data_IF_815010370915
#
_entry.id   IF_815010370915
#
_cell.length_a   1.000
_cell.length_b   1.000
_cell.length_c   1.000
_cell.angle_alpha   90.00
_cell.angle_beta   90.00
_cell.angle_gamma   90.00
#
_symmetry.space_group_name_H-M   'P 1'
#
loop_
_entity.id
_entity.type
_entity.pdbx_description
1 polymer ?
#
# COMPACT_ATOMS: atom_id res chain seq x y z
N UNK A 1 13.21 4.46 -18.22
CA UNK A 1 12.86 3.62 -17.54
C UNK A 1 12.03 4.00 -16.09
N UNK A 2 10.80 3.77 -15.99
CA UNK A 2 10.00 4.23 -15.18
C UNK A 2 9.99 3.17 -13.42
N UNK A 3 10.58 3.65 -12.79
CA UNK A 3 11.68 3.41 -11.44
C UNK A 3 10.20 4.30 -10.11
N UNK A 4 10.23 3.23 -9.19
CA UNK A 4 10.03 3.93 -7.63
C UNK A 4 10.58 3.02 -6.60
N UNK A 5 10.17 3.81 -5.57
CA UNK A 5 10.49 3.08 -3.97
C UNK A 5 9.76 1.93 -3.38
N UNK A 6 10.61 0.75 -3.12
CA UNK A 6 9.59 -0.33 -2.15
C UNK A 6 10.63 -0.30 -0.79
N UNK A 7 9.55 -0.89 0.17
CA UNK A 7 10.30 -1.33 1.25
C UNK A 7 10.74 -2.76 1.38
N UNK A 8 9.91 -3.49 0.74
CA UNK A 8 9.12 -4.94 1.16
C UNK A 8 8.53 -5.63 -0.15
N UNK A 9 8.59 -7.08 -0.63
CA UNK A 9 8.06 -7.68 -1.47
C UNK A 9 7.94 -9.24 -0.17
N UNK A 10 6.37 -9.07 -0.28
CA UNK A 10 5.85 -10.70 0.55
C UNK A 10 5.30 -11.42 0.05
N UNK A 11 5.74 -12.64 -0.20
CA UNK A 11 4.76 -13.77 -1.49
C UNK A 11 4.09 -14.11 -0.04
N UNK A 12 3.03 -15.12 -0.62
CA UNK A 12 2.33 -15.80 -0.18
C UNK A 12 0.99 -15.15 1.27
N UNK A 13 1.23 -13.91 1.15
CA UNK A 13 -0.18 -13.13 2.00
C UNK A 13 -1.23 -13.57 2.06
N UNK A 14 -1.96 -13.80 2.84
CA UNK A 14 -3.73 -14.55 2.93
C UNK A 14 -4.54 -13.65 3.29
N UNK A 15 -3.97 -12.43 4.02
CA UNK A 15 -5.36 -10.98 4.14
C UNK A 15 -4.88 -9.45 3.66
N UNK A 16 -4.36 -9.75 2.53
CA UNK A 16 -4.84 -8.55 1.48
C UNK A 16 -5.19 -8.65 0.48
N UNK A 17 -6.43 -9.07 0.76
CA UNK A 17 -7.25 -9.76 -0.45
C UNK A 17 -7.38 -10.79 -0.60
N UNK A 18 -8.75 -11.51 -1.71
CA UNK A 18 -8.74 -12.62 -1.83
C UNK A 18 -7.55 -13.69 -2.40
N UNK A 19 -8.00 -14.99 -2.07
CA UNK A 19 -6.86 -15.71 -2.79
C UNK A 19 -5.63 -16.19 -2.01
N UNK A 20 -4.36 -16.34 -2.72
CA UNK A 20 -2.79 -16.25 -2.21
C UNK A 20 -2.41 -14.96 -3.10
N UNK A 21 -1.39 -14.56 -2.41
CA UNK A 21 -1.28 -12.74 -2.69
C UNK A 21 0.18 -12.58 -2.68
N UNK A 22 0.84 -11.91 -3.64
CA UNK A 22 2.10 -11.37 -3.63
C UNK A 22 1.92 -9.58 -2.91
N UNK A 23 2.75 -9.19 -2.08
CA UNK A 23 2.47 -7.58 -1.44
C UNK A 23 3.07 -7.23 -1.86
N UNK A 24 3.13 -5.89 -2.43
CA UNK A 24 4.23 -4.95 -2.67
C UNK A 24 3.81 -3.83 -1.92
N UNK A 25 5.02 -3.42 -1.10
CA UNK A 25 4.78 -2.26 -0.23
C UNK A 25 6.12 -0.68 -0.57
N UNK A 26 5.00 -0.30 -1.20
CA UNK A 26 5.75 1.08 -1.92
C UNK A 26 5.98 2.44 -0.74
N UNK A 27 7.15 3.26 -0.65
CA UNK A 27 7.46 4.15 0.08
C UNK A 27 6.92 5.42 0.13
N UNK A 28 6.69 6.06 1.23
CA UNK A 28 6.04 7.48 0.68
C UNK A 28 4.56 7.40 1.45
N UNK A 29 3.84 8.43 2.27
CA UNK A 29 3.14 8.25 2.65
C UNK A 29 2.50 9.75 3.12
N UNK A 30 1.40 10.35 2.57
CA UNK A 30 1.21 11.88 2.90
C UNK A 30 1.08 11.60 4.93
N UNK A 31 0.25 10.30 5.18
CA UNK A 31 -0.43 10.54 6.92
C UNK A 31 0.69 10.15 7.77
N UNK A 32 0.60 10.71 8.87
CA UNK A 32 1.56 10.50 10.08
C UNK A 32 0.63 9.63 11.71
N UNK A 33 0.25 8.59 11.49
CA UNK A 33 -0.92 7.79 12.08
C UNK A 33 -0.17 7.48 13.11
N UNK A 34 -1.09 8.12 14.61
CA UNK A 34 -0.50 7.34 15.71
C UNK A 34 -0.37 6.00 15.96
N UNK A 35 -0.83 5.03 14.98
CA UNK A 35 -0.69 3.47 15.58
C UNK A 35 -0.16 3.17 13.72
N UNK A 36 0.56 3.74 13.06
CA UNK A 36 0.71 3.54 11.94
C UNK A 36 1.47 1.88 11.88
N UNK A 37 1.47 0.96 11.12
CA UNK A 37 1.80 -0.37 11.45
C UNK A 37 3.01 -0.82 10.55
N UNK A 38 3.52 0.52 9.31
CA UNK A 38 4.30 0.08 8.45
C UNK A 38 5.16 1.76 8.91
N UNK A 39 5.61 1.61 9.84
CA UNK A 39 6.37 3.27 9.53
C UNK A 39 7.41 4.05 8.97
N UNK A 40 8.57 2.19 8.38
CA UNK A 40 9.31 2.56 7.74
C UNK A 40 8.93 2.54 6.37
N UNK A 41 7.43 2.79 5.75
CA UNK A 41 6.76 2.93 4.99
C UNK A 41 6.55 5.11 4.48
N UNK A 42 6.98 5.09 5.79
CA UNK A 42 6.39 6.53 5.51
C UNK A 42 6.98 8.18 5.19
N UNK A 43 8.30 7.53 4.81
CA UNK A 43 9.66 8.43 3.96
C UNK A 43 9.83 7.70 2.86
N UNK A 44 9.36 8.37 1.58
CA UNK A 44 9.70 8.28 0.24
C UNK A 44 11.10 7.78 -0.01
N UNK A 45 12.03 7.98 0.49
CA UNK A 45 13.81 7.29 0.03
C UNK A 45 14.29 6.52 1.23
N UNK A 46 15.21 5.32 0.44
CA UNK A 46 15.92 4.67 1.29
C UNK A 46 16.13 5.27 2.58
N UNK A 47 15.88 4.58 3.64
CA UNK A 47 16.70 5.45 4.91
C UNK A 47 17.75 4.29 5.76
N UNK A 48 18.18 4.54 6.73
CA UNK A 48 18.33 3.57 7.37
C UNK A 48 17.91 3.25 8.94
N UNK A 49 17.56 2.43 9.36
CA UNK A 49 16.24 2.25 10.44
C UNK A 49 16.94 1.53 11.53
N UNK A 50 17.19 1.80 12.84
CA UNK A 50 17.02 0.67 14.26
C UNK A 50 15.96 -0.03 14.42
N UNK A 51 15.89 -1.64 14.31
CA UNK A 51 14.74 -2.12 14.05
C UNK A 51 13.95 -2.37 15.45
N UNK A 52 12.57 -2.05 15.35
CA UNK A 52 11.69 -1.66 16.35
C UNK A 52 12.20 -3.20 16.87
N UNK A 53 11.63 -4.20 17.05
CA UNK A 53 12.20 -5.52 17.46
C UNK A 53 13.53 -5.94 18.02
N UNK A 54 14.07 -6.50 19.16
CA UNK A 54 15.18 -7.14 19.36
C UNK A 54 15.08 -8.56 18.57
N UNK A 55 16.06 -8.63 18.19
CA UNK A 55 16.30 -9.99 17.45
C UNK A 55 16.52 -10.68 19.21
N UNK A 56 16.31 -11.83 18.94
CA UNK A 56 16.67 -13.52 20.18
C UNK A 56 17.91 -13.28 19.86
N UNK A 57 18.82 -12.96 20.21
CA UNK A 57 20.34 -12.42 20.80
C UNK A 57 21.04 -11.87 21.43
N UNK A 58 22.46 -12.06 21.54
CA UNK A 58 23.24 -10.98 22.34
C UNK A 58 22.83 -9.71 21.24
N UNK A 59 22.33 -8.54 22.19
CA UNK A 59 21.96 -7.09 21.31
C UNK A 59 23.02 -6.92 20.72
N UNK A 60 24.01 -6.63 19.91
CA UNK A 60 24.67 -5.78 19.36
C UNK A 60 24.11 -4.71 18.76
N UNK A 61 23.58 -3.58 19.71
CA UNK A 61 22.61 -2.68 19.73
C UNK A 61 22.86 -1.52 18.71
N UNK A 62 24.21 -2.22 17.44
CA UNK A 62 24.41 -0.96 16.40
C UNK A 62 23.75 -1.65 15.19
N UNK A 63 23.02 -2.47 15.32
CA UNK A 63 22.26 -3.21 14.03
C UNK A 63 21.43 -2.60 13.18
N UNK A 64 22.11 -1.52 12.62
CA UNK A 64 21.19 -0.55 11.90
C UNK A 64 20.52 -1.50 10.10
N UNK A 65 19.25 -1.32 9.91
CA UNK A 65 19.15 -2.00 8.26
C UNK A 65 18.66 -0.66 7.74
N UNK A 66 19.49 -1.23 6.21
CA UNK A 66 18.86 -0.19 5.28
C UNK A 66 17.56 -0.64 5.07
N UNK A 67 16.31 0.83 5.00
CA UNK A 67 14.53 -0.13 4.73
C UNK A 67 14.68 0.82 2.94
N UNK A 68 14.21 0.23 2.29
CA UNK A 68 13.69 0.90 0.77
C UNK A 68 14.61 0.48 0.03
N UNK A 69 14.20 0.24 -1.06
CA UNK A 69 15.26 0.00 -2.44
C UNK A 69 14.85 0.54 -3.50
N UNK A 70 15.26 1.55 -4.58
CA UNK A 70 14.73 1.97 -5.86
C UNK A 70 14.72 0.72 -7.04
N UNK A 71 14.26 0.51 -7.03
CA UNK A 71 13.54 -0.79 -8.40
C UNK A 71 12.64 -0.34 -9.46
N UNK A 72 13.10 -0.64 -10.81
CA UNK A 72 12.60 -0.68 -12.26
C UNK A 72 10.94 -1.72 -11.84
N UNK A 73 9.84 -1.24 -12.35
CA UNK A 73 8.55 -1.97 -13.05
C UNK A 73 8.81 -3.69 -13.08
N UNK A 74 10.16 -3.78 -14.03
CA UNK A 74 10.09 -4.88 -14.70
C UNK A 74 10.83 -5.96 -13.58
N UNK A 75 11.88 -4.92 -12.41
CA UNK A 75 12.28 -5.97 -11.46
C UNK A 75 11.33 -6.53 -10.63
N UNK A 76 10.30 -5.61 -10.26
CA UNK A 76 8.75 -5.93 -9.67
C UNK A 76 8.04 -6.90 -10.47
N UNK A 77 8.01 -7.11 -11.23
CA UNK A 77 6.92 -7.90 -12.10
C UNK A 77 7.47 -9.52 -12.74
N UNK A 78 9.21 -9.29 -12.53
CA UNK A 78 9.63 -10.44 -12.06
C UNK A 78 9.72 -11.61 -11.02
N UNK A 79 9.56 -10.71 -9.72
CA UNK A 79 8.77 -11.18 -8.83
C UNK A 79 7.33 -11.35 -8.82
N UNK A 80 6.86 -10.86 -9.65
CA UNK A 80 5.55 -11.27 -9.20
C UNK A 80 4.90 -12.01 -10.05
N UNK A 81 5.24 -12.54 -10.69
CA UNK A 81 5.70 -13.90 -12.15
C UNK A 81 5.53 -15.12 -12.08
N UNK A 82 6.75 -14.93 -10.30
CA UNK A 82 7.24 -16.21 -9.73
C UNK A 82 5.53 -16.74 -9.08
N UNK A 83 4.97 -15.90 -9.06
CA UNK A 83 3.56 -16.46 -8.09
C UNK A 83 2.48 -16.88 -9.21
N UNK A 84 2.40 -16.55 -10.36
CA UNK A 84 1.31 -16.57 -11.44
C UNK A 84 0.68 -18.17 -10.80
N UNK A 85 1.14 -18.96 -10.86
CA UNK A 85 0.45 -20.87 -10.65
C UNK A 85 -0.66 -20.39 -9.47
N UNK A 86 -0.09 -19.95 -8.24
CA UNK A 86 -0.63 -19.68 -6.91
C UNK A 86 -1.97 -18.62 -7.47
N UNK A 87 -1.85 -17.91 -7.72
CA UNK A 87 -2.66 -16.53 -7.93
C UNK A 87 -3.99 -17.07 -8.99
N UNK A 88 -3.46 -18.40 -9.75
CA UNK A 88 -4.70 -18.77 -11.10
C UNK A 88 -5.39 -19.72 -9.80
N UNK A 89 -4.40 -20.62 -9.33
CA UNK A 89 -5.13 -21.63 -8.18
C UNK A 89 -6.35 -21.23 -7.15
N UNK A 90 -5.58 -20.10 -6.72
CA UNK A 90 -6.37 -19.15 -5.44
C UNK A 90 -7.50 -18.39 -5.99
N UNK A 91 -7.34 -18.28 -6.98
CA UNK A 91 -8.42 -16.68 -7.21
C UNK A 91 -7.52 -15.63 -6.42
N UNK A 92 -6.09 -15.94 -6.40
CA UNK A 92 -5.11 -14.45 -5.86
C UNK A 92 -4.79 -13.60 -6.69
N UNK A 93 -3.94 -12.74 -6.35
CA UNK A 93 -2.88 -11.76 -7.80
C UNK A 93 -2.15 -11.09 -6.57
N UNK A 94 -1.98 -9.63 -6.83
CA UNK A 94 -0.96 -8.73 -6.31
C UNK A 94 -1.75 -8.06 -5.63
N UNK A 95 -1.02 -7.49 -4.62
CA UNK A 95 -1.65 -6.34 -3.50
C UNK A 95 -0.07 -5.20 -3.76
N UNK A 96 -0.49 -4.10 -4.31
CA UNK A 96 0.07 -2.89 -3.62
C UNK A 96 -0.14 -2.18 -2.82
N UNK A 97 0.85 -2.27 -1.47
CA UNK A 97 0.24 -1.50 -0.49
C UNK A 97 1.71 -1.09 -0.05
N UNK A 98 1.61 -0.76 1.24
CA UNK A 98 2.87 -0.16 2.49
C UNK A 98 2.80 0.84 2.77
N UNK A 99 3.51 2.27 2.62
CA UNK A 99 2.75 3.59 3.36
C UNK A 99 1.64 4.38 2.54
N UNK A 100 1.62 4.93 1.39
CA UNK A 100 0.57 4.99 0.78
C UNK A 100 0.97 5.12 -1.00
N UNK A 101 0.23 3.87 -1.58
CA UNK A 101 0.68 3.49 -3.04
C UNK A 101 0.72 4.57 -3.81
N UNK A 102 -0.56 5.57 -3.46
CA UNK A 102 -0.51 6.96 -4.28
C UNK A 102 0.31 7.61 -4.20
N UNK A 103 1.23 7.97 -2.92
CA UNK A 103 1.91 8.63 -3.07
C UNK A 103 3.43 8.61 -4.30
N UNK A 104 3.15 7.53 -4.97
CA UNK A 104 3.96 7.43 -6.53
C UNK A 104 3.34 6.89 -7.39
N UNK A 105 2.18 7.61 -8.06
CA UNK A 105 1.22 7.18 -8.91
C UNK A 105 1.85 7.15 -10.02
N UNK A 106 2.71 7.22 -10.71
CA UNK A 106 3.93 7.00 -11.99
C UNK A 106 3.78 5.63 -12.03
N UNK A 107 4.44 5.31 -11.12
CA UNK A 107 5.14 3.78 -10.58
C UNK A 107 4.23 2.91 -10.55
N UNK A 108 3.10 3.44 -9.69
CA UNK A 108 1.62 2.29 -9.49
C UNK A 108 1.23 2.17 -11.00
N UNK A 109 0.66 3.01 -11.52
CA UNK A 109 0.09 3.19 -12.91
C UNK A 109 0.99 2.20 -13.51
N UNK A 110 2.20 2.06 -13.53
CA UNK A 110 3.10 1.65 -14.44
C UNK A 110 2.94 -0.12 -14.25
N UNK A 111 2.68 -0.46 -12.93
CA UNK A 111 2.92 -1.67 -12.13
C UNK A 111 1.08 -2.07 -12.76
N UNK A 112 -0.05 -1.30 -12.43
CA UNK A 112 -1.20 -1.76 -13.02
C UNK A 112 -1.11 -2.18 -13.96
N UNK A 113 -0.73 -1.72 -15.01
CA UNK A 113 -0.87 -1.86 -16.15
C UNK A 113 0.11 -3.24 -16.77
N UNK A 114 1.29 -2.80 -15.77
CA UNK A 114 2.09 -4.58 -16.40
C UNK A 114 1.21 -5.68 -15.86
N UNK A 115 0.37 -6.00 -14.75
CA UNK A 115 -0.09 -7.00 -14.00
C UNK A 115 -1.33 -7.28 -15.14
N UNK A 116 -1.97 -6.45 -15.80
CA UNK A 116 -2.70 -6.00 -16.72
C UNK A 116 -2.53 -6.86 -17.75
N UNK A 117 -1.83 -6.70 -18.38
CA UNK A 117 -1.12 -7.27 -19.48
C UNK A 117 -0.74 -8.49 -19.20
N UNK A 118 -0.54 -9.13 -17.90
CA UNK A 118 -0.09 -10.45 -17.71
C UNK A 118 -1.56 -11.11 -17.51
N UNK A 119 -2.76 -10.64 -16.89
CA UNK A 119 -4.04 -11.06 -16.47
C UNK A 119 -4.03 -11.56 -15.28
N UNK A 120 -3.12 -10.69 -14.76
CA UNK A 120 -2.93 -10.23 -12.76
C UNK A 120 -4.22 -9.73 -12.02
N UNK A 121 -4.60 -10.15 -11.45
CA UNK A 121 -5.66 -8.99 -10.54
C UNK A 121 -5.16 -8.79 -9.32
N UNK A 122 -5.70 -7.08 -9.43
CA UNK A 122 -4.71 -6.19 -8.91
C UNK A 122 -5.67 -5.89 -7.45
N UNK A 123 -4.98 -5.79 -6.23
CA UNK A 123 -5.40 -5.20 -5.03
C UNK A 123 -4.77 -4.15 -4.81
N UNK A 124 -5.37 -2.54 -4.53
CA UNK A 124 -4.70 -1.27 -3.90
C UNK A 124 -5.23 -1.07 -2.73
N UNK A 125 -4.47 -1.32 -1.93
CA UNK A 125 -4.37 -1.20 -0.19
C UNK A 125 -4.02 0.18 -0.05
N UNK A 126 -4.91 0.79 0.40
CA UNK A 126 -4.88 2.66 -0.11
C UNK A 126 -5.56 3.55 1.32
N UNK A 127 -5.06 3.76 2.08
CA UNK A 127 -5.89 5.36 2.51
C UNK A 127 -6.93 6.24 1.80
N UNK A 128 -7.31 6.46 0.59
CA UNK A 128 -7.34 7.52 -0.55
C UNK A 128 -6.68 8.22 -0.43
N UNK A 129 -5.82 8.73 0.33
CA UNK A 129 -5.02 10.24 0.47
C UNK A 129 -4.49 10.61 -0.54
N UNK A 130 -5.41 10.88 -1.42
CA UNK A 130 -4.25 11.79 -2.70
C UNK A 130 -5.61 12.90 -3.47
N UNK A 131 -4.93 13.63 -4.28
CA UNK A 131 -5.84 14.41 -4.96
C UNK A 131 -6.19 14.07 -6.10
N UNK A 132 -7.41 14.25 -6.33
CA UNK A 132 -8.80 13.80 -7.38
C UNK A 132 -7.90 13.21 -8.86
N UNK A 133 -7.04 14.41 -9.22
CA UNK A 133 -6.14 13.78 -10.65
C UNK A 133 -5.39 12.83 -10.81
N UNK A 134 -4.62 12.46 -9.27
CA UNK A 134 -3.57 11.26 -9.26
C UNK A 134 -4.59 10.50 -8.94
N UNK A 135 -6.16 10.12 -8.43
CA UNK A 135 -6.62 8.83 -7.75
C UNK A 135 -7.64 8.51 -8.99
N UNK A 136 -7.84 9.26 -10.15
CA UNK A 136 -8.54 9.33 -11.06
C UNK A 136 -8.42 8.00 -11.77
N UNK A 137 -7.11 8.30 -12.67
CA UNK A 137 -6.29 7.15 -13.21
C UNK A 137 -5.97 6.38 -12.83
N UNK A 138 -5.94 5.64 -11.49
CA UNK A 138 -5.52 4.68 -11.27
C UNK A 138 -7.15 4.17 -10.64
N UNK A 139 -8.05 4.67 -10.12
CA UNK A 139 -9.29 3.98 -10.14
C UNK A 139 -9.72 2.50 -11.76
N UNK A 140 -9.47 3.19 -12.23
CA UNK A 140 -9.91 2.70 -13.73
C UNK A 140 -9.04 1.59 -14.14
N UNK A 141 -7.84 1.28 -13.13
CA UNK A 141 -6.96 0.25 -13.53
C UNK A 141 -6.83 -0.74 -12.20
N UNK A 142 -6.75 -0.73 -11.37
CA UNK A 142 -7.13 -1.43 -10.18
C UNK A 142 -8.27 -2.12 -10.33
N UNK A 143 -8.68 -3.56 -9.75
CA UNK A 143 -9.57 -4.43 -9.60
C UNK A 143 -10.28 -4.66 -8.60
N UNK A 144 -9.80 -4.55 -6.86
CA UNK A 144 -10.55 -4.08 -5.94
C UNK A 144 -9.53 -3.26 -5.34
N UNK A 145 -10.25 -2.12 -4.33
CA UNK A 145 -9.62 -1.76 -3.30
C UNK A 145 -9.90 -2.09 -1.76
N UNK A 146 -8.66 -2.09 -1.13
CA UNK A 146 -8.61 -2.70 0.13
C UNK A 146 -8.55 -0.56 0.41
N UNK A 147 -10.27 0.13 1.26
CA UNK A 147 -9.78 1.14 1.75
C UNK A 147 -9.87 1.38 2.95
N UNK A 148 -8.58 2.03 3.69
CA UNK A 148 -8.57 2.38 4.67
C UNK A 148 -9.54 3.24 5.54
N UNK A 149 -10.65 3.29 6.09
CA UNK A 149 -10.89 4.59 6.40
C UNK A 149 -10.38 4.55 7.97
N UNK A 150 -9.96 5.66 8.39
CA UNK A 150 -9.29 5.87 9.79
C UNK A 150 -10.06 6.52 10.94
N UNK A 151 -10.71 7.50 10.54
CA UNK A 151 -11.65 8.45 11.29
C UNK A 151 -12.26 9.16 10.70
N UNK A 152 -14.07 9.05 10.84
CA UNK A 152 -15.04 9.80 10.27
C UNK A 152 -15.31 11.64 10.81
N UNK A 153 -14.71 11.79 11.94
CA UNK A 153 -14.39 13.15 12.20
C UNK A 153 -12.95 13.91 11.84
N UNK A 154 -13.23 15.13 11.01
CA UNK A 154 -12.13 15.90 10.25
C UNK A 154 -11.26 16.25 11.59
N UNK A 155 -11.47 16.72 12.69
CA UNK A 155 -10.82 17.49 13.76
C UNK A 155 -9.79 15.83 14.16
N UNK A 156 -10.25 15.19 14.76
CA UNK A 156 -9.68 13.68 15.23
C UNK A 156 -9.00 13.28 14.42
N UNK A 157 -9.76 12.90 13.03
CA UNK A 157 -8.66 12.39 11.50
C UNK A 157 -7.32 13.60 11.20
N UNK A 158 -7.54 14.92 11.53
CA UNK A 158 -6.15 15.52 11.54
C UNK A 158 -5.09 15.68 12.62
N UNK A 159 -5.70 15.72 14.27
CA UNK A 159 -5.05 15.32 15.07
C UNK A 159 -4.45 13.93 15.02
N UNK A 160 -4.87 12.91 14.32
CA UNK A 160 -4.27 11.56 14.87
C UNK A 160 -3.83 10.88 13.47
N UNK A 161 -3.89 11.65 12.31
CA UNK A 161 -2.87 11.50 11.17
C UNK A 161 -2.43 12.37 10.45
N UNK A 162 -2.40 13.53 11.01
CA UNK A 162 -1.64 14.86 10.16
C UNK A 162 -2.79 15.10 9.42
N UNK A 163 -3.51 14.75 8.75
CA UNK A 163 -4.13 15.48 7.60
C UNK A 163 -5.76 15.38 7.72
N UNK A 164 -6.51 16.10 6.71
CA UNK A 164 -7.90 16.05 6.79
C UNK A 164 -8.43 14.54 6.06
N UNK A 165 -9.56 14.38 6.34
CA UNK A 165 -10.37 13.16 5.73
C UNK A 165 -10.61 13.82 4.59
N UNK A 166 -10.78 14.90 3.96
CA UNK A 166 -11.90 15.27 2.89
C UNK A 166 -11.52 14.40 1.57
N UNK A 167 -10.38 14.47 1.28
CA UNK A 167 -9.67 13.92 0.06
C UNK A 167 -9.78 12.69 -0.04
N UNK A 168 -9.79 11.73 1.50
CA UNK A 168 -9.90 10.13 1.43
C UNK A 168 -11.77 10.07 1.36
N UNK A 169 -12.67 10.80 1.73
CA UNK A 169 -14.13 10.83 1.95
C UNK A 169 -14.69 11.08 0.53
N UNK A 170 -14.19 11.97 -0.32
CA UNK A 170 -14.25 12.33 -1.43
C UNK A 170 -13.89 11.51 -2.88
N UNK A 171 -12.73 10.83 -2.67
CA UNK A 171 -12.36 9.44 -3.14
C UNK A 171 -12.86 8.08 -3.34
N UNK A 172 -13.30 7.88 -1.86
CA UNK A 172 -14.80 6.82 -1.72
C UNK A 172 -15.63 7.47 -2.44
N UNK A 173 -16.28 8.15 -2.52
CA UNK A 173 -17.37 8.47 -2.68
C UNK A 173 -16.91 8.45 -4.88
N UNK A 174 -15.95 8.53 -5.33
CA UNK A 174 -15.71 8.44 -7.05
C UNK A 174 -15.59 6.97 -6.77
N UNK A 175 -15.09 6.23 -5.95
CA UNK A 175 -14.94 4.71 -6.29
C UNK A 175 -16.70 4.05 -6.39
N UNK A 176 -17.70 4.43 -5.40
CA UNK A 176 -18.82 3.98 -5.69
C UNK A 176 -20.02 4.72 -6.90
N UNK A 177 -19.39 5.66 -7.49
CA UNK A 177 -20.03 6.93 -8.53
C UNK A 177 -19.14 5.74 -9.83
N UNK A 178 -17.74 5.09 -9.72
CA UNK A 178 -17.45 3.99 -10.85
C UNK A 178 -17.68 2.66 -10.00
N UNK A 179 -18.89 2.33 -9.51
CA UNK A 179 -18.93 0.61 -9.50
C UNK A 179 -17.48 0.12 -8.91
N UNK A 180 -17.02 0.12 -7.98
CA UNK A 180 -15.71 -0.09 -7.70
C UNK A 180 -15.80 -1.31 -6.66
N UNK A 181 -15.18 -2.61 -7.03
CA UNK A 181 -15.02 -3.23 -5.83
C UNK A 181 -14.18 -2.38 -4.65
N UNK A 182 -14.89 -2.53 -3.12
CA UNK A 182 -14.57 -2.31 -2.15
C UNK A 182 -14.73 -2.71 -0.94
N UNK A 183 -13.62 -3.27 -0.40
CA UNK A 183 -14.01 -3.59 1.01
C UNK A 183 -13.24 -2.53 1.91
N UNK A 184 -14.06 -1.78 2.72
CA UNK A 184 -14.15 -0.67 3.65
C UNK A 184 -13.21 -1.50 5.37
N UNK A 185 -11.94 -1.16 5.28
CA UNK A 185 -11.37 -1.32 6.89
C UNK A 185 -10.97 -0.61 7.17
N UNK A 186 -11.34 -0.62 8.72
CA UNK A 186 -11.42 0.30 10.26
C UNK A 186 -10.28 -1.03 11.03
N UNK A 187 -9.41 0.44 11.71
CA UNK A 187 -8.80 -0.07 12.42
C UNK A 187 -9.37 0.12 14.44
N UNK A 188 -9.50 -0.52 14.67
CA UNK A 188 -10.45 -0.62 16.25
C UNK A 188 -9.26 -0.03 17.26
N UNK A 189 -9.07 1.28 17.62
CA UNK A 189 -8.40 1.68 18.76
C UNK A 189 -8.84 2.35 20.01
N UNK A 190 -8.97 1.70 20.92
CA UNK A 190 -9.78 1.71 22.54
C UNK A 190 -9.42 3.38 22.47
N UNK A 191 -10.09 4.19 22.93
CA UNK A 191 -10.48 5.29 23.03
C UNK A 191 -10.16 6.75 21.80
N UNK A 192 -10.08 6.08 20.73
CA UNK A 192 -9.75 7.07 19.48
C UNK A 192 -10.69 6.76 18.77
N UNK A 193 -10.87 5.72 18.07
CA UNK A 193 -12.08 5.06 17.20
C UNK A 193 -13.52 4.43 17.62
#
# INVERSE_FOLDING_TARGET
>A
MISGTIFDIKRYALHDGPGIRTTVFLKGCPLRCAWCHNPEGQDPNPETMVPVLPREGPTDTDVVEKVGRVVSVNDVMDEIEKDILFFDESGGGVTFSGGEPLAQPEFLESLLLACKEKEVHTTLDTSGYAPPEIFTPIVGRADLFLYDLKLMDDTEHQKYTGESNRPVLQNLKALEERRKQVIIRFLIVPEIT
#
